data_IF_605771470568
#
_entry.id   IF_605771470568
#
_cell.length_a   1.000
_cell.length_b   1.000
_cell.length_c   1.000
_cell.angle_alpha   90.00
_cell.angle_beta   90.00
_cell.angle_gamma   90.00
#
_symmetry.space_group_name_H-M   'P 1'
#
loop_
_entity.id
_entity.type
_entity.pdbx_description
1 polymer ?
#
# COMPACT_ATOMS: atom_id res chain seq x y z
N UNK A 1 2.31 -3.88 -5.41
CA UNK A 1 3.11 -2.90 -4.36
C UNK A 1 3.35 -3.34 -3.58
N UNK A 2 2.62 -3.95 -2.36
CA UNK A 2 2.96 -4.38 -1.11
C UNK A 2 3.92 -5.38 -0.90
N UNK A 3 3.61 -6.47 -2.05
CA UNK A 3 4.63 -7.74 -2.31
C UNK A 3 5.50 -6.93 -2.29
N UNK A 4 6.46 -5.75 -3.14
CA UNK A 4 7.62 -4.98 -3.07
C UNK A 4 8.00 -4.35 -1.90
N UNK A 5 6.73 -3.66 -1.02
CA UNK A 5 7.33 -3.61 -0.20
C UNK A 5 7.11 -4.49 1.09
N UNK A 6 6.43 -5.91 1.18
CA UNK A 6 7.29 -6.79 2.07
C UNK A 6 9.13 -6.99 2.00
N UNK A 7 9.05 -7.14 0.32
CA UNK A 7 10.66 -7.60 0.27
C UNK A 7 11.37 -6.92 0.39
N UNK A 8 10.73 -5.13 0.76
CA UNK A 8 11.95 -4.38 0.75
C UNK A 8 12.34 -4.21 2.36
N UNK A 9 11.00 -4.41 3.03
CA UNK A 9 10.92 -4.16 4.89
C UNK A 9 12.10 -5.71 5.03
N UNK A 10 12.05 -6.71 4.32
CA UNK A 10 13.14 -7.64 4.38
C UNK A 10 13.78 -7.54 3.85
N UNK A 11 15.00 -6.91 3.22
CA UNK A 11 16.15 -6.34 2.62
C UNK A 11 16.61 -5.04 4.12
N UNK A 12 15.58 -4.02 4.44
CA UNK A 12 16.15 -3.40 5.70
C UNK A 12 16.32 -4.32 6.60
N UNK A 13 16.01 -4.96 7.06
CA UNK A 13 16.22 -5.81 7.99
C UNK A 13 17.64 -6.94 7.89
N UNK A 14 18.04 -7.26 6.65
CA UNK A 14 19.18 -7.89 6.14
C UNK A 14 20.10 -6.98 6.38
N UNK A 15 20.24 -5.87 5.66
CA UNK A 15 21.17 -4.63 5.61
C UNK A 15 21.56 -4.05 6.87
N UNK A 16 20.59 -4.21 8.06
CA UNK A 16 20.75 -3.76 9.28
C UNK A 16 21.54 -5.21 10.12
N UNK A 17 21.81 -6.10 9.36
CA UNK A 17 22.77 -7.42 10.51
C UNK A 17 23.60 -7.85 9.72
N UNK A 18 23.64 -7.50 8.23
CA UNK A 18 24.64 -8.54 7.39
C UNK A 18 25.38 -7.85 6.36
N UNK A 19 25.34 -6.23 6.32
CA UNK A 19 26.15 -5.27 5.55
C UNK A 19 27.49 -4.68 6.77
N UNK A 20 28.75 -4.68 6.64
CA UNK A 20 29.83 -4.16 6.88
C UNK A 20 29.35 -2.64 6.60
N UNK A 21 30.08 -1.68 7.70
CA UNK A 21 29.95 -0.13 8.26
C UNK A 21 30.05 0.44 6.82
N UNK A 22 30.89 0.11 5.85
CA UNK A 22 31.30 0.99 4.41
C UNK A 22 30.22 1.02 3.65
N UNK A 23 29.49 0.10 3.39
CA UNK A 23 28.59 0.48 2.53
C UNK A 23 27.49 0.29 2.81
N UNK A 24 27.36 0.59 4.02
CA UNK A 24 26.15 0.54 5.05
C UNK A 24 25.20 1.82 4.69
N UNK A 25 25.65 3.35 4.31
CA UNK A 25 25.08 4.59 4.49
C UNK A 25 24.46 4.72 2.67
N UNK A 26 24.93 4.07 2.12
CA UNK A 26 24.68 4.08 0.77
C UNK A 26 23.21 3.47 0.62
N UNK A 27 23.38 1.93 0.85
CA UNK A 27 22.61 1.42 0.89
C UNK A 27 21.49 1.68 1.79
N UNK A 28 21.49 1.48 3.10
CA UNK A 28 20.87 2.29 3.92
C UNK A 28 19.67 3.83 3.54
N UNK A 29 20.73 4.43 2.71
CA UNK A 29 19.59 5.60 1.99
C UNK A 29 18.57 4.83 0.78
N UNK A 30 19.37 4.19 -0.17
CA UNK A 30 18.30 3.64 -1.04
C UNK A 30 17.02 3.05 -0.25
N UNK A 31 17.60 1.84 0.68
CA UNK A 31 16.45 1.07 1.21
C UNK A 31 15.34 2.11 2.10
N UNK A 32 15.82 3.35 2.75
CA UNK A 32 14.60 3.73 3.03
C UNK A 32 13.96 4.69 2.65
N UNK A 33 14.57 5.41 1.36
CA UNK A 33 14.06 6.00 0.25
C UNK A 33 12.95 4.83 -0.20
N UNK A 34 13.29 4.12 -1.03
CA UNK A 34 12.25 2.95 -1.26
C UNK A 34 11.28 2.31 -0.48
N UNK A 35 11.57 2.52 1.22
CA UNK A 35 10.31 2.02 1.83
C UNK A 35 9.38 3.37 2.18
N UNK A 36 10.02 4.54 1.71
CA UNK A 36 8.96 5.95 1.61
C UNK A 36 7.94 5.88 0.13
N UNK A 37 9.09 5.82 -0.61
CA UNK A 37 8.33 5.29 -2.01
C UNK A 37 6.89 4.61 -2.18
N UNK A 38 7.47 3.26 -2.02
CA UNK A 38 6.70 2.30 -1.42
C UNK A 38 5.47 2.71 -0.89
N UNK A 39 5.81 3.20 0.38
CA UNK A 39 4.42 3.66 1.54
C UNK A 39 3.56 4.67 0.60
N UNK A 40 4.15 5.57 -0.03
CA UNK A 40 3.31 6.64 -1.04
C UNK A 40 2.18 6.07 -1.65
N UNK A 41 3.48 5.09 -2.48
CA UNK A 41 2.66 4.06 -3.32
C UNK A 41 1.57 3.48 -2.68
N UNK A 42 1.39 2.75 -2.11
CA UNK A 42 0.56 1.61 -0.91
C UNK A 42 -0.61 2.74 -0.91
N UNK A 43 -0.75 4.20 -0.04
CA UNK A 43 -1.53 4.77 0.33
C UNK A 43 -2.60 5.15 -0.78
N UNK A 44 -1.83 5.89 -2.05
CA UNK A 44 -2.43 6.49 -2.98
C UNK A 44 -3.20 5.63 -3.24
N UNK A 45 -2.75 4.26 -3.97
CA UNK A 45 -3.39 2.85 -4.37
C UNK A 45 -4.33 2.66 -3.89
N UNK A 46 -4.60 2.11 -2.66
CA UNK A 46 -6.04 1.94 -1.59
C UNK A 46 -6.60 3.25 -1.54
N UNK A 47 -6.64 4.34 -2.27
CA UNK A 47 -7.41 5.69 -2.09
C UNK A 47 -7.86 5.11 -3.40
N UNK A 48 -7.01 4.81 -4.75
CA UNK A 48 -7.62 4.76 -6.13
C UNK A 48 -8.38 3.34 -6.09
N UNK A 49 -8.60 2.26 -5.00
CA UNK A 49 -9.38 1.24 -5.21
C UNK A 49 -10.52 1.46 -4.33
N UNK A 50 -10.52 2.52 -3.19
CA UNK A 50 -11.72 2.92 -2.61
C UNK A 50 -12.71 3.50 -3.48
N UNK A 51 -12.27 4.49 -4.81
CA UNK A 51 -12.79 5.16 -5.42
C UNK A 51 -13.16 4.32 -6.79
N UNK A 52 -12.23 3.46 -6.91
CA UNK A 52 -13.35 2.46 -8.02
C UNK A 52 -13.84 1.78 -7.59
N UNK A 53 -13.88 1.37 -6.47
CA UNK A 53 -15.65 0.48 -5.76
C UNK A 53 -16.72 0.80 -5.39
N UNK A 54 -16.22 2.40 -5.28
CA UNK A 54 -17.28 3.41 -5.21
C UNK A 54 -18.40 3.59 -6.41
N UNK A 55 -16.72 4.02 -7.32
CA UNK A 55 -17.53 4.13 -8.70
C UNK A 55 -18.38 2.73 -9.60
N UNK A 56 -18.05 1.81 -9.25
CA UNK A 56 -18.84 0.04 -9.71
C UNK A 56 -20.17 0.17 -9.19
N UNK A 57 -20.32 0.69 -8.02
CA UNK A 57 -21.36 0.68 -7.10
C UNK A 57 -22.56 2.13 -7.24
N UNK A 58 -22.06 3.14 -7.72
CA UNK A 58 -23.02 4.27 -7.95
C UNK A 58 -22.76 3.81 -9.48
N UNK A 59 -24.12 3.79 -10.15
CA UNK A 59 -24.26 3.75 -12.04
C UNK A 59 -23.90 5.38 -12.52
N UNK A 60 -24.04 6.24 -12.03
CA UNK A 60 -23.76 7.40 -12.71
C UNK A 60 -22.50 7.21 -12.52
N UNK A 61 -21.24 6.73 -12.04
CA UNK A 61 -19.79 6.84 -12.46
C UNK A 61 -19.68 5.51 -12.74
N UNK A 62 -20.35 4.54 -13.49
CA UNK A 62 -19.39 3.09 -14.10
C UNK A 62 -18.77 3.40 -15.13
N UNK A 63 -18.77 4.78 -16.41
CA UNK A 63 -18.55 5.08 -17.27
C UNK A 63 -17.00 5.63 -16.43
N UNK A 64 -16.49 6.27 -15.64
CA UNK A 64 -15.24 7.02 -15.28
C UNK A 64 -14.15 6.13 -15.38
N UNK A 65 -14.09 4.74 -15.16
CA UNK A 65 -12.70 3.38 -15.30
C UNK A 65 -12.67 3.46 -16.97
N UNK A 66 -11.90 3.77 -17.46
CA UNK A 66 -11.48 3.50 -19.24
C UNK A 66 -10.27 3.38 -19.05
N UNK A 67 -9.39 1.96 -19.27
CA UNK A 67 -8.35 1.89 -19.35
C UNK A 67 -6.95 2.95 -19.70
N UNK A 68 -7.45 3.92 -20.13
CA UNK A 68 -6.51 4.97 -20.54
C UNK A 68 -6.69 5.98 -19.10
N UNK A 69 -7.73 6.34 -18.24
CA UNK A 69 -7.68 6.70 -17.28
C UNK A 69 -7.15 6.41 -16.17
N UNK A 70 -7.19 4.69 -16.56
CA UNK A 70 -6.65 3.89 -15.19
C UNK A 70 -5.24 3.81 -14.97
N UNK A 71 -4.30 3.51 -16.47
CA UNK A 71 -3.27 3.96 -16.61
C UNK A 71 -2.53 4.98 -16.54
N UNK A 72 -3.32 6.38 -16.91
CA UNK A 72 -2.58 7.48 -16.49
C UNK A 72 -2.77 8.16 -15.33
N UNK A 73 -3.87 6.93 -14.11
CA UNK A 73 -3.80 7.11 -13.03
C UNK A 73 -2.27 6.02 -11.92
N UNK A 74 -2.15 5.46 -12.44
CA UNK A 74 -1.05 4.47 -12.02
C UNK A 74 0.05 4.83 -12.26
N UNK A 75 0.29 5.34 -13.63
CA UNK A 75 1.82 6.70 -13.57
C UNK A 75 1.67 7.50 -12.36
N UNK A 76 0.44 8.49 -12.63
CA UNK A 76 0.14 9.54 -11.85
C UNK A 76 1.18 9.17 -9.87
N UNK A 77 0.10 7.69 -9.79
CA UNK A 77 0.92 7.22 -8.60
C UNK A 77 2.46 7.22 -8.25
N UNK A 78 2.95 6.52 -9.55
CA UNK A 78 4.53 6.21 -9.02
C UNK A 78 5.22 7.24 -9.13
N UNK A 79 4.66 8.50 -10.40
CA UNK A 79 5.65 9.90 -10.57
C UNK A 79 5.50 10.57 -9.26
N UNK A 80 4.31 10.98 -8.58
CA UNK A 80 3.88 11.92 -7.47
C UNK A 80 4.80 10.83 -6.20
N UNK A 81 4.84 9.47 -6.34
CA UNK A 81 5.51 9.05 -4.68
C UNK A 81 6.91 9.02 -5.24
N UNK A 82 7.30 8.85 -6.40
CA UNK A 82 8.71 9.33 -6.61
C UNK A 82 9.30 10.74 -6.15
N UNK A 83 8.63 11.84 -6.46
CA UNK A 83 9.03 13.14 -6.40
C UNK A 83 8.86 13.30 -4.60
N UNK A 84 7.89 13.60 -4.37
CA UNK A 84 8.00 12.69 -2.77
C UNK A 84 8.57 11.90 -1.85
N UNK A 85 9.04 11.48 -2.53
CA UNK A 85 9.93 10.28 -1.70
C UNK A 85 11.56 11.42 -2.07
N UNK A 86 11.56 12.25 -3.08
CA UNK A 86 13.25 12.85 -3.35
C UNK A 86 13.77 13.15 -1.96
N UNK A 87 13.16 13.99 -1.06
CA UNK A 87 13.61 14.57 -0.59
C UNK A 87 14.94 13.48 0.84
N UNK A 88 14.45 12.73 1.04
CA UNK A 88 15.14 11.34 1.76
C UNK A 88 16.45 10.99 1.09
N UNK A 89 16.77 10.95 -0.68
CA UNK A 89 17.65 11.04 -0.90
C UNK A 89 18.74 11.99 -1.04
N UNK A 90 18.52 13.24 -0.67
CA UNK A 90 19.32 14.46 -1.11
C UNK A 90 19.44 14.25 0.31
N UNK A 91 18.92 13.98 1.70
CA UNK A 91 18.89 14.07 2.83
C UNK A 91 20.70 13.42 3.58
N UNK A 92 22.08 14.13 3.49
CA UNK A 92 22.90 13.82 4.23
C UNK A 92 22.37 13.70 6.27
N UNK A 93 22.57 12.40 6.07
CA UNK A 93 22.36 12.03 8.10
C UNK A 93 23.66 11.83 7.91
N UNK A 94 23.79 12.70 9.14
CA UNK A 94 24.94 12.83 10.34
C UNK A 94 25.29 11.47 10.93
N UNK A 95 25.34 10.25 10.64
CA UNK A 95 25.05 8.95 11.30
C UNK A 95 26.37 8.82 11.10
N UNK A 96 26.91 8.35 12.83
CA UNK A 96 27.95 7.96 13.48
C UNK A 96 27.71 5.91 13.66
N UNK A 97 28.72 5.99 13.41
CA UNK A 97 28.45 3.80 13.66
C UNK A 97 29.26 4.02 15.43
N UNK A 98 28.85 3.88 16.19
CA UNK A 98 29.13 4.26 17.45
C UNK A 98 28.72 2.67 18.26
N UNK A 99 29.94 1.39 18.75
CA UNK A 99 29.55 0.36 19.66
C UNK A 99 28.70 -0.47 19.26
N UNK A 100 28.82 -0.55 17.38
CA UNK A 100 27.74 -1.25 16.94
C UNK A 100 26.03 -0.61 16.70
N UNK A 101 25.95 0.40 17.01
CA UNK A 101 24.64 0.86 16.85
C UNK A 101 25.05 2.40 16.11
N UNK A 102 23.92 2.56 14.99
CA UNK A 102 23.59 3.95 14.38
C UNK A 102 23.37 4.72 15.32
N UNK A 103 23.96 5.88 15.63
CA UNK A 103 23.67 6.94 16.08
C UNK A 103 23.52 8.34 15.43
N UNK A 104 22.48 8.48 15.05
CA UNK A 104 22.00 10.15 13.90
C UNK A 104 22.09 11.03 14.92
N UNK A 105 23.08 11.89 14.81
CA UNK A 105 23.90 13.04 15.74
C UNK A 105 22.80 14.28 15.47
N UNK A 106 21.76 14.53 14.65
CA UNK A 106 21.08 15.33 14.49
C UNK A 106 19.88 15.33 13.71
N UNK A 107 18.36 15.33 14.73
CA UNK A 107 17.15 15.67 14.08
C UNK A 107 17.30 16.99 13.33
N UNK A 108 17.60 16.34 12.05
CA UNK A 108 17.20 18.18 11.29
C UNK A 108 16.19 18.02 10.60
N UNK A 109 15.69 19.76 10.60
CA UNK A 109 14.31 19.89 10.39
C UNK A 109 13.72 19.30 8.89
N UNK A 110 14.53 19.05 8.08
CA UNK A 110 13.98 18.19 6.92
C UNK A 110 13.30 17.15 7.09
N UNK A 111 13.54 16.43 8.61
CA UNK A 111 13.34 14.80 8.87
C UNK A 111 11.66 15.24 9.30
N UNK A 112 11.44 16.80 10.23
CA UNK A 112 9.75 17.37 10.47
C UNK A 112 9.24 17.79 9.19
N UNK A 113 10.23 17.95 8.50
CA UNK A 113 9.25 18.39 7.16
C UNK A 113 8.65 16.66 7.05
N UNK A 114 10.18 16.14 6.23
CA UNK A 114 8.98 15.02 5.45
C UNK A 114 8.30 14.33 6.45
N UNK A 115 7.78 14.35 7.71
CA UNK A 115 6.97 13.57 8.56
C UNK A 115 5.67 14.38 8.46
N UNK A 116 5.79 15.46 8.43
CA UNK A 116 4.68 16.38 8.35
C UNK A 116 4.04 16.13 6.59
N UNK A 117 4.57 16.06 5.60
CA UNK A 117 4.34 15.54 4.11
C UNK A 117 3.57 14.41 4.23
N UNK A 118 4.41 13.42 5.27
CA UNK A 118 3.59 11.93 5.20
C UNK A 118 2.51 11.84 6.01
N UNK A 119 2.31 12.40 7.14
CA UNK A 119 0.95 12.72 7.85
C UNK A 119 -0.11 13.30 7.33
N UNK A 120 -0.01 14.49 6.96
CA UNK A 120 -0.60 15.18 5.95
C UNK A 120 -1.21 14.23 4.26
N UNK A 121 -0.72 13.48 3.73
CA UNK A 121 -1.01 12.58 2.97
C UNK A 121 -1.63 11.01 3.43
N UNK A 122 -0.98 10.51 4.81
CA UNK A 122 -2.01 9.64 5.23
C UNK A 122 -3.16 10.47 5.77
N UNK A 123 -3.49 11.49 5.96
CA UNK A 123 -4.49 11.65 6.51
C UNK A 123 -5.75 12.30 5.86
N UNK A 124 -5.61 12.80 4.24
CA UNK A 124 -5.90 13.10 3.30
C UNK A 124 -6.47 11.89 2.86
N UNK A 125 -5.71 10.56 2.30
CA UNK A 125 -5.95 9.58 1.78
C UNK A 125 -6.78 8.52 2.90
N UNK A 126 -6.33 8.53 3.95
CA UNK A 126 -7.24 7.77 5.01
C UNK A 126 -8.56 8.47 4.87
N UNK A 127 -8.99 9.77 4.77
CA UNK A 127 -10.38 10.36 5.08
C UNK A 127 -11.07 10.17 3.93
N UNK A 128 -10.25 10.17 2.83
CA UNK A 128 -11.11 10.31 1.75
C UNK A 128 -11.79 8.80 1.08
N UNK A 129 -10.76 7.70 1.77
CA UNK A 129 -10.54 6.18 1.17
C UNK A 129 -12.05 6.19 2.78
N UNK A 130 -12.14 6.41 3.54
CA UNK A 130 -12.69 6.35 4.70
C UNK A 130 -14.47 6.73 4.62
N UNK A 131 -14.40 7.81 3.93
CA UNK A 131 -15.70 8.46 3.45
C UNK A 131 -16.28 7.53 2.47
N UNK A 132 -15.41 7.63 1.31
CA UNK A 132 -15.88 6.71 0.04
C UNK A 132 -15.99 5.45 0.13
N UNK A 133 -15.69 4.52 1.14
CA UNK A 133 -16.08 3.58 1.61
C UNK A 133 -17.11 3.38 2.79
N UNK A 134 -17.56 4.18 3.42
CA UNK A 134 -18.91 4.66 4.66
C UNK A 134 -20.02 4.97 3.34
N UNK A 135 -19.88 5.14 2.43
CA UNK A 135 -21.09 5.48 1.33
C UNK A 135 -21.36 4.40 0.47
N UNK A 136 -20.01 3.71 -0.03
CA UNK A 136 -20.09 2.56 -0.78
C UNK A 136 -21.02 1.08 -0.05
N UNK A 137 -20.71 1.25 1.40
CA UNK A 137 -21.20 0.38 2.41
C UNK A 137 -22.77 0.60 2.68
N UNK A 138 -22.84 1.67 2.76
CA UNK A 138 -24.50 2.21 3.03
C UNK A 138 -25.26 1.82 1.54
N UNK A 139 -24.72 2.32 0.39
CA UNK A 139 -25.58 2.06 -0.51
C UNK A 139 -25.69 0.78 -1.53
N UNK A 140 -24.61 -0.38 -0.71
CA UNK A 140 -24.40 -1.80 -0.60
C UNK A 140 -25.71 -2.83 -0.01
N UNK A 141 -25.71 -1.93 0.93
CA UNK A 141 -27.10 -2.42 1.92
C UNK A 141 -28.54 -1.92 1.24
N UNK A 142 -28.89 -1.41 0.86
CA UNK A 142 -29.84 -1.26 -0.32
C UNK A 142 -29.86 -2.23 -1.48
N UNK A 143 -28.53 -2.65 -1.69
CA UNK A 143 -28.72 -3.45 -3.31
C UNK A 143 -28.82 -4.70 -2.89
N UNK A 144 -29.21 -5.53 -3.58
CA UNK A 144 -28.77 -7.09 -3.51
C UNK A 144 -27.31 -7.51 -4.24
N UNK A 145 -26.36 -6.92 -3.32
CA UNK A 145 -25.00 -7.54 -4.34
C UNK A 145 -24.40 -8.22 -3.35
N UNK A 146 -23.26 -8.79 -4.33
CA UNK A 146 -22.81 -10.00 -4.08
C UNK A 146 -21.88 -9.71 -3.34
N UNK A 147 -21.91 -11.27 -2.11
CA UNK A 147 -21.14 -10.97 -0.93
C UNK A 147 -19.35 -10.99 -1.11
N UNK A 148 -19.12 -11.29 -2.10
CA UNK A 148 -17.20 -10.74 -2.91
C UNK A 148 -17.37 -9.38 -2.54
N UNK A 149 -18.39 -8.43 -3.21
CA UNK A 149 -18.32 -7.13 -2.69
C UNK A 149 -18.20 -6.37 -1.66
N UNK A 150 -19.17 -7.38 -0.39
CA UNK A 150 -18.91 -6.63 0.59
C UNK A 150 -18.10 -7.23 1.48
N UNK A 151 -17.46 -8.60 1.24
CA UNK A 151 -16.09 -8.89 2.28
C UNK A 151 -14.88 -7.86 1.84
N UNK A 152 -15.31 -7.35 0.13
CA UNK A 152 -13.96 -6.84 -0.46
C UNK A 152 -14.18 -5.07 0.23
N UNK A 153 -15.04 -4.84 0.78
CA UNK A 153 -15.24 -3.24 1.40
C UNK A 153 -14.92 -3.74 2.71
N UNK A 154 -15.39 -4.29 3.19
CA UNK A 154 -15.11 -4.27 4.75
C UNK A 154 -13.38 -4.67 4.85
N UNK A 155 -13.06 -4.86 4.24
CA UNK A 155 -11.40 -5.24 4.17
C UNK A 155 -10.77 -3.91 4.61
N UNK A 156 -11.25 -3.42 3.14
CA UNK A 156 -10.66 -2.10 3.27
C UNK A 156 -11.14 -1.30 4.45
N UNK A 157 -12.19 -1.12 5.16
CA UNK A 157 -12.20 -0.49 5.97
C UNK A 157 -11.55 -1.03 7.44
N UNK A 158 -11.04 -2.35 7.19
CA UNK A 158 -10.45 -3.13 8.42
C UNK A 158 -8.59 -2.66 8.10
N UNK A 159 -8.65 -2.27 7.02
CA UNK A 159 -7.33 -1.57 6.60
C UNK A 159 -6.80 -0.05 6.88
N UNK A 160 -7.83 0.43 6.86
CA UNK A 160 -8.04 2.35 7.87
C UNK A 160 -7.72 1.98 8.44
N UNK A 161 -8.35 0.96 9.30
CA UNK A 161 -8.69 1.22 10.94
C UNK A 161 -6.89 0.72 11.20
N UNK A 162 -6.20 -0.31 10.91
CA UNK A 162 -4.86 -0.75 11.03
C UNK A 162 -4.39 0.19 10.64
N UNK A 163 -4.10 1.10 9.56
CA UNK A 163 -3.55 2.58 8.97
C UNK A 163 -3.45 4.01 10.10
N UNK A 164 -4.46 3.02 10.89
CA UNK A 164 -4.48 4.90 11.99
C UNK A 164 -3.46 4.59 12.66
N UNK A 165 -2.98 3.16 13.44
CA UNK A 165 -1.42 2.84 14.41
C UNK A 165 -0.47 4.12 13.88
N UNK A 166 -0.13 3.57 12.42
CA UNK A 166 1.10 4.08 12.20
C UNK A 166 0.97 5.48 11.89
N UNK A 167 -0.20 5.63 11.36
CA UNK A 167 -0.21 7.35 11.09
C UNK A 167 -0.39 7.97 12.91
N UNK A 168 -0.80 7.43 14.00
CA UNK A 168 -0.32 8.05 15.34
C UNK A 168 0.70 8.40 15.12
N UNK A 169 1.55 7.03 15.06
CA UNK A 169 2.78 7.31 15.37
C UNK A 169 3.44 8.43 14.53
N UNK A 170 3.57 8.50 12.92
CA UNK A 170 3.95 9.95 12.85
C UNK A 170 3.76 11.09 13.09
N UNK A 171 2.29 11.05 13.69
CA UNK A 171 1.80 12.78 14.33
C UNK A 171 3.02 12.58 15.59
N UNK A 172 2.47 11.80 16.02
CA UNK A 172 3.64 11.79 17.37
C UNK A 172 5.08 11.84 17.49
N UNK A 173 5.96 12.07 16.30
CA UNK A 173 6.95 11.87 16.42
C UNK A 173 7.32 13.22 15.90
N UNK A 174 5.95 13.87 14.82
CA UNK A 174 5.93 15.53 14.32
C UNK A 174 5.77 16.57 15.58
N UNK A 175 5.65 16.12 16.58
CA UNK A 175 5.12 17.09 18.43
C UNK A 175 6.02 16.38 19.20
N UNK A 176 6.98 15.32 19.16
CA UNK A 176 7.79 15.13 20.04
C UNK A 176 7.09 14.25 21.20
N UNK A 177 5.84 13.92 21.03
CA UNK A 177 5.11 13.07 21.91
C UNK A 177 5.94 12.01 22.92
N UNK A 178 6.38 12.45 23.95
CA UNK A 178 6.95 11.02 24.74
C UNK A 178 6.40 10.22 25.21
N UNK A 179 4.92 9.62 24.73
CA UNK A 179 4.05 8.79 25.42
C UNK A 179 4.63 7.16 24.98
N UNK A 180 3.92 6.28 26.06
CA UNK A 180 4.14 5.22 25.81
C UNK A 180 3.11 4.47 24.90
N UNK A 181 2.89 4.35 24.51
CA UNK A 181 1.93 4.28 23.12
C UNK A 181 3.06 4.29 22.07
N UNK A 182 3.53 5.84 21.74
CA UNK A 182 3.75 5.78 20.91
C UNK A 182 5.68 4.73 20.76
N UNK A 183 5.99 4.89 21.91
CA UNK A 183 7.24 4.04 22.13
C UNK A 183 6.79 2.21 21.88
N UNK A 184 5.61 2.06 22.16
CA UNK A 184 5.16 0.60 21.83
C UNK A 184 4.93 0.71 20.37
N UNK A 185 4.63 1.36 19.46
CA UNK A 185 4.78 1.44 18.15
C UNK A 185 5.63 1.76 17.74
N UNK A 186 6.79 2.37 17.76
CA UNK A 186 8.05 2.61 17.45
C UNK A 186 8.82 0.70 17.74
N UNK A 187 8.54 -0.06 18.96
CA UNK A 187 9.20 -0.91 19.41
C UNK A 187 9.05 -2.05 18.07
N UNK A 188 7.73 -2.00 17.81
CA UNK A 188 7.16 -3.21 17.33
C UNK A 188 6.79 -2.74 15.44
N UNK A 189 7.28 -1.60 15.45
CA UNK A 189 7.34 -0.88 14.13
C UNK A 189 7.13 -1.57 13.25
N UNK A 190 8.18 -2.75 12.41
CA UNK A 190 8.46 -3.30 11.21
C UNK A 190 7.37 -4.99 11.62
N UNK A 191 6.98 -5.17 12.41
CA UNK A 191 6.08 -6.06 12.77
C UNK A 191 5.02 -5.45 12.42
N UNK A 192 4.34 -4.36 12.76
CA UNK A 192 3.06 -3.92 12.16
C UNK A 192 2.87 -3.41 10.82
N UNK A 193 3.88 -2.70 10.37
CA UNK A 193 3.94 -2.51 8.97
C UNK A 193 3.98 -3.73 8.07
N UNK A 194 4.83 -4.86 8.12
CA UNK A 194 4.69 -5.86 8.12
C UNK A 194 3.74 -6.98 7.95
N UNK A 195 2.80 -6.51 8.95
CA UNK A 195 1.55 -7.59 8.99
C UNK A 195 0.24 -6.55 7.78
N UNK A 196 0.70 -5.39 8.47
CA UNK A 196 -0.53 -4.15 7.45
C UNK A 196 -0.37 -4.66 5.91
N UNK A 197 0.82 -4.65 5.12
CA UNK A 197 1.01 -4.77 3.72
C UNK A 197 1.16 -6.27 3.68
N UNK A 198 1.34 -7.31 3.92
CA UNK A 198 0.92 -8.81 3.64
C UNK A 198 -0.46 -8.82 3.64
N UNK A 199 -1.10 -8.73 4.61
CA UNK A 199 -2.52 -8.97 5.43
C UNK A 199 -3.65 -8.31 4.18
N UNK A 200 -3.04 -7.20 3.75
CA UNK A 200 -4.05 -6.46 2.69
C UNK A 200 -3.51 -7.63 1.12
N UNK A 201 -2.79 -7.77 0.68
CA UNK A 201 -2.57 -9.07 -0.31
C UNK A 201 -2.91 -10.06 -0.23
N UNK A 202 -2.66 -10.85 1.16
CA UNK A 202 -3.58 -12.05 1.42
C UNK A 202 -4.75 -12.21 1.34
N UNK A 203 -5.37 -11.20 1.78
CA UNK A 203 -7.21 -11.07 1.72
C UNK A 203 -7.56 -10.56 0.47
N UNK A 204 -6.75 -9.82 -0.52
CA UNK A 204 -7.24 -9.92 -1.83
C UNK A 204 -6.97 -10.89 -2.57
N UNK A 205 -5.93 -12.11 -2.27
CA UNK A 205 -6.13 -13.22 -3.19
C UNK A 205 -7.06 -14.35 -2.06
N UNK A 206 -7.22 -13.91 -0.53
CA UNK A 206 -8.82 -14.94 -0.78
C UNK A 206 -9.73 -14.72 -1.03
N UNK A 207 -9.97 -13.38 -1.10
CA UNK A 207 -11.30 -13.08 -1.92
C UNK A 207 -11.58 -12.97 -3.13
N UNK A 208 -10.55 -12.55 -3.91
CA UNK A 208 -10.81 -13.21 -5.35
C UNK A 208 -10.32 -14.26 -6.06
N UNK A 209 -11.34 -14.80 -6.42
CA UNK A 209 -11.53 -16.52 -7.22
C UNK A 209 -10.63 -16.34 -8.35
N UNK A 210 -10.76 -15.22 -9.20
CA UNK A 210 -10.17 -15.17 -10.60
C UNK A 210 -8.68 -15.21 -10.22
N UNK A 211 -8.43 -14.21 -9.68
CA UNK A 211 -6.55 -14.08 -8.76
C UNK A 211 -6.32 -15.35 -8.63
N UNK A 212 -7.25 -15.90 -7.15
CA UNK A 212 -6.56 -17.50 -6.85
C UNK A 212 -6.56 -18.32 -7.88
N UNK A 213 -6.97 -18.23 -9.09
CA UNK A 213 -7.30 -19.44 -9.78
C UNK A 213 -6.08 -18.97 -11.17
N UNK A 214 -5.82 -17.72 -11.53
CA UNK A 214 -4.76 -17.25 -11.83
C UNK A 214 -3.38 -17.81 -11.54
N UNK A 215 -3.36 -17.23 -10.08
CA UNK A 215 -1.97 -18.16 -8.78
C UNK A 215 -1.80 -19.33 -8.95
N UNK A 216 -3.12 -20.04 -9.31
CA UNK A 216 -2.98 -21.53 -9.20
C UNK A 216 -2.31 -22.07 -10.83
N UNK A 217 -2.72 -21.16 -11.28
CA UNK A 217 -2.34 -21.50 -12.96
C UNK A 217 -0.86 -21.50 -13.03
N UNK A 218 -0.38 -20.10 -12.26
CA UNK A 218 0.83 -19.33 -12.37
C UNK A 218 2.05 -21.01 -11.81
N UNK A 219 1.44 -21.35 -10.80
CA UNK A 219 2.05 -22.48 -10.25
C UNK A 219 1.75 -23.64 -10.56
N UNK A 220 0.46 -24.15 -11.22
CA UNK A 220 0.76 -25.39 -11.68
C UNK A 220 1.32 -24.87 -13.31
N UNK A 221 2.59 -25.24 -13.28
CA UNK A 221 3.50 -25.61 -14.58
C UNK A 221 2.84 -26.68 -15.57
N UNK A 222 1.61 -26.64 -16.06
CA UNK A 222 1.23 -27.16 -17.00
C UNK A 222 1.18 -26.12 -18.13
N UNK A 223 1.78 -26.31 -19.09
CA UNK A 223 1.12 -25.82 -20.53
C UNK A 223 0.41 -25.78 -21.18
N UNK A 224 -0.62 -24.51 -20.87
CA UNK A 224 -1.84 -24.59 -20.94
C UNK A 224 -2.55 -24.75 -22.50
N UNK A 225 -3.31 -26.44 -22.02
CA UNK A 225 -3.90 -27.20 -23.39
C UNK A 225 -4.60 -25.97 -24.18
N UNK A 226 -4.55 -26.44 -26.04
CA UNK A 226 -5.76 -25.29 -26.99
C UNK A 226 -6.87 -25.22 -26.53
N UNK A 227 -7.06 -26.49 -25.95
CA UNK A 227 -8.77 -26.60 -25.45
C UNK A 227 -9.17 -25.54 -24.03
N UNK A 228 -8.36 -25.51 -23.14
CA UNK A 228 -8.13 -24.77 -21.78
C UNK A 228 -8.37 -23.45 -22.31
N UNK A 229 -7.50 -22.62 -23.59
CA UNK A 229 -7.33 -21.51 -23.79
C UNK A 229 -8.99 -21.17 -24.08
N UNK A 230 -9.27 -21.87 -25.26
CA UNK A 230 -11.08 -21.83 -25.84
C UNK A 230 -12.21 -21.40 -24.64
N UNK A 231 -12.08 -22.26 -23.30
CA UNK A 231 -12.86 -22.03 -22.54
C UNK A 231 -12.66 -21.17 -21.27
N UNK A 232 -11.60 -20.45 -21.48
CA UNK A 232 -10.95 -19.09 -21.07
C UNK A 232 -11.85 -17.70 -21.59
N UNK A 233 -11.07 -18.05 -22.91
CA UNK A 233 -12.40 -17.34 -23.65
C UNK A 233 -13.67 -17.02 -23.67
N UNK A 234 -14.21 -18.04 -23.65
CA UNK A 234 -15.66 -18.01 -23.65
C UNK A 234 -16.44 -17.61 -21.97
N UNK A 235 -15.57 -18.17 -21.26
CA UNK A 235 -15.97 -17.41 -20.26
C UNK A 235 -16.02 -15.73 -19.80
N UNK A 236 -14.48 -15.34 -20.41
CA UNK A 236 -14.08 -13.62 -20.33
C UNK A 236 -15.76 -13.17 -21.44
N UNK A 237 -15.81 -13.95 -22.32
CA UNK A 237 -17.22 -13.38 -23.07
C UNK A 237 -18.24 -13.27 -22.43
N UNK A 238 -18.80 -14.28 -21.67
CA UNK A 238 -19.96 -14.03 -21.03
C UNK A 238 -19.67 -13.20 -19.61
N UNK A 239 -18.55 -12.78 -19.40
CA UNK A 239 -18.59 -11.76 -17.92
C UNK A 239 -18.56 -10.12 -18.80
N UNK A 240 -18.55 -10.12 -20.00
CA UNK A 240 -18.21 -8.77 -20.99
C UNK A 240 -19.37 -8.17 -20.47
N UNK A 241 -20.40 -7.75 -19.90
CA UNK A 241 -21.35 -6.40 -19.83
C UNK A 241 -20.47 -5.60 -19.06
N UNK A 242 -19.44 -4.98 -19.03
CA UNK A 242 -19.12 -3.55 -18.97
C UNK A 242 -18.44 -3.04 -17.00
N UNK A 243 -18.06 -4.16 -16.45
CA UNK A 243 -17.27 -4.14 -15.18
C UNK A 243 -15.85 -4.18 -15.03
N UNK A 244 -15.35 -3.28 -15.26
CA UNK A 244 -14.06 -3.02 -15.17
C UNK A 244 -13.72 -2.55 -13.52
N UNK A 245 -13.80 -3.55 -12.70
CA UNK A 245 -13.50 -3.76 -11.39
C UNK A 245 -11.83 -3.79 -11.13
N UNK A 246 -11.05 -2.85 -11.21
CA UNK A 246 -9.47 -3.07 -11.23
C UNK A 246 -9.15 -3.56 -9.50
N UNK A 247 -8.56 -4.98 -9.38
CA UNK A 247 -8.20 -5.67 -8.16
C UNK A 247 -6.97 -5.43 -7.86
#
# INVERSE_FOLDING_TARGET
MDALHCIDFLWINLVRFAIPSYLYIQTFRFVTWLDIYLFFVHHISNCLLCFNRFSATFLQFEKVWKSKLINSYIIGIIVLSFITSIPIMIKDRDIIYQNGQLITLKIHTELIIQRIILSIFMFITEIASSIVSIWTLHKIRSKQTKRFEKNLIMITCWHVVFELIPFYYEVANVFELDDAFSKWVYTYWFTFAFILFSSNTLTMLIINPKLRNDIKLFFKLKKPTKNEIRTISLHSKGQNNNRVIIV
#
